data_IF_836804538903
#
_entry.id   IF_836804538903
#
_cell.length_a   1.000
_cell.length_b   1.000
_cell.length_c   1.000
_cell.angle_alpha   90.00
_cell.angle_beta   90.00
_cell.angle_gamma   90.00
#
_symmetry.space_group_name_H-M   'P 1'
#
loop_
_entity.id
_entity.type
_entity.pdbx_description
1 polymer ?
#
# COMPACT_ATOMS: atom_id res chain seq x y z
N UNK A 1 -9.22 3.01 -22.59
CA UNK A 1 -8.54 1.30 -22.62
C UNK A 1 -7.57 1.59 -21.58
N UNK A 2 -6.54 2.52 -21.41
CA UNK A 2 -5.14 2.69 -20.86
C UNK A 2 -5.79 3.21 -19.53
N UNK A 3 -6.63 4.52 -19.49
CA UNK A 3 -7.47 4.70 -17.79
C UNK A 3 -7.94 3.77 -17.44
N UNK A 4 -8.97 2.73 -18.16
CA UNK A 4 -9.87 1.63 -16.97
C UNK A 4 -8.31 0.87 -16.12
N UNK A 5 -7.89 0.22 -17.21
CA UNK A 5 -6.72 -0.34 -16.73
C UNK A 5 -5.84 0.09 -15.43
N UNK A 6 -5.88 1.48 -15.10
CA UNK A 6 -4.89 2.08 -14.39
C UNK A 6 -5.94 1.98 -13.30
N UNK A 7 -7.10 2.43 -13.55
CA UNK A 7 -8.52 2.67 -11.81
C UNK A 7 -8.41 1.19 -11.60
N UNK A 8 -8.47 0.00 -12.29
CA UNK A 8 -8.14 -1.35 -12.32
C UNK A 8 -7.03 -1.53 -11.17
N UNK A 9 -6.02 -1.31 -11.40
CA UNK A 9 -4.94 -1.51 -10.33
C UNK A 9 -4.57 -0.91 -9.50
N UNK A 10 -5.50 0.84 -9.83
CA UNK A 10 -5.83 1.35 -8.29
C UNK A 10 -6.38 0.93 -7.25
N UNK A 11 -7.23 0.16 -7.51
CA UNK A 11 -8.34 -0.05 -6.95
C UNK A 11 -7.99 -1.37 -6.32
N UNK A 12 -6.98 -2.08 -7.08
CA UNK A 12 -5.74 -3.61 -6.75
C UNK A 12 -4.98 -3.23 -5.35
N UNK A 13 -4.50 -2.19 -5.91
CA UNK A 13 -3.38 -1.75 -4.93
C UNK A 13 -3.97 -1.18 -3.25
N UNK A 14 -4.96 -0.53 -3.67
CA UNK A 14 -6.17 0.09 -2.64
C UNK A 14 -6.78 -1.26 -1.77
N UNK A 15 -7.05 -2.26 -2.10
CA UNK A 15 -7.50 -3.34 -1.66
C UNK A 15 -6.26 -4.12 -0.55
N UNK A 16 -5.36 -4.38 -1.17
CA UNK A 16 -4.18 -5.04 -0.33
C UNK A 16 -3.30 -4.32 0.92
N UNK A 17 -3.64 -2.30 0.68
CA UNK A 17 -3.99 -1.56 1.56
C UNK A 17 -4.71 -1.84 2.79
N UNK A 18 -5.88 -1.98 2.68
CA UNK A 18 -6.96 -1.97 3.62
C UNK A 18 -7.00 -3.47 4.15
N UNK A 19 -6.68 -4.27 2.91
CA UNK A 19 -6.08 -5.84 3.83
C UNK A 19 -5.33 -5.99 5.05
N UNK A 20 -4.34 -5.07 4.76
CA UNK A 20 -3.22 -5.18 6.01
C UNK A 20 -3.23 -4.04 6.75
N UNK A 21 -4.39 -3.04 6.72
CA UNK A 21 -4.72 -2.13 7.82
C UNK A 21 -5.57 -3.18 9.07
N UNK A 22 -6.64 -3.47 7.95
CA UNK A 22 -7.36 -4.34 8.68
C UNK A 22 -6.88 -6.29 9.51
N UNK A 23 -5.83 -6.28 9.12
CA UNK A 23 -5.34 -7.61 9.34
C UNK A 23 -4.10 -7.23 11.27
N UNK A 24 -3.75 -5.93 10.62
CA UNK A 24 -2.92 -5.61 11.88
C UNK A 24 -3.39 -4.51 12.41
N UNK A 25 -4.64 -4.60 12.15
CA UNK A 25 -5.23 -3.05 13.15
C UNK A 25 -4.46 -1.38 12.91
N UNK A 26 -4.12 -1.31 12.26
CA UNK A 26 -3.21 -0.38 11.63
C UNK A 26 -3.55 0.70 10.67
N UNK A 27 -3.09 1.98 10.65
CA UNK A 27 -3.30 2.87 9.22
C UNK A 27 -2.02 3.40 8.61
N UNK A 28 -1.22 2.99 8.61
CA UNK A 28 0.40 3.39 8.26
C UNK A 28 1.27 1.88 8.52
N UNK A 29 1.87 1.68 7.67
CA UNK A 29 3.22 1.04 7.64
C UNK A 29 4.19 1.64 8.65
N UNK A 30 4.04 2.98 9.39
CA UNK A 30 4.83 3.38 10.47
C UNK A 30 4.57 2.73 12.05
N UNK A 31 3.13 3.09 11.68
CA UNK A 31 1.54 2.45 13.04
C UNK A 31 2.66 0.90 13.37
N UNK A 32 2.32 0.04 12.02
CA UNK A 32 2.71 -1.31 12.07
C UNK A 32 4.45 -1.29 12.76
N UNK A 33 5.35 -0.79 12.10
CA UNK A 33 7.06 -0.77 12.89
C UNK A 33 6.56 -0.55 14.38
N UNK A 34 5.60 0.56 15.06
CA UNK A 34 5.29 0.75 16.34
C UNK A 34 4.88 -0.66 16.98
N UNK A 35 3.85 -1.20 16.02
CA UNK A 35 3.53 -2.61 16.70
C UNK A 35 4.71 -3.40 16.66
N UNK A 36 5.28 -3.42 16.07
CA UNK A 36 6.61 -4.45 15.61
C UNK A 36 7.23 -4.73 16.64
N UNK A 37 7.70 -3.27 17.76
CA UNK A 37 8.52 -3.09 18.42
C UNK A 37 8.21 -3.44 19.95
N UNK A 38 6.93 -3.61 19.73
CA UNK A 38 5.85 -4.24 21.01
C UNK A 38 5.90 -5.59 20.79
N UNK A 39 6.58 -6.50 19.98
CA UNK A 39 6.37 -7.80 20.02
C UNK A 39 7.66 -8.40 20.76
N UNK A 40 7.63 -9.74 21.23
CA UNK A 40 8.86 -10.33 22.11
C UNK A 40 9.49 -11.53 21.16
N UNK A 41 8.57 -11.88 19.92
CA UNK A 41 9.76 -12.50 18.78
C UNK A 41 10.52 -12.70 18.12
N UNK A 42 11.62 -13.08 17.94
CA UNK A 42 12.20 -12.97 16.41
C UNK A 42 11.74 -13.01 15.09
N UNK A 43 10.84 -14.12 15.10
CA UNK A 43 10.06 -14.23 13.92
C UNK A 43 8.94 -13.36 13.42
N UNK A 44 8.05 -13.62 13.96
CA UNK A 44 7.13 -12.28 13.93
C UNK A 44 7.83 -10.58 13.84
N UNK A 45 8.20 -10.52 14.88
CA UNK A 45 9.14 -8.99 13.85
C UNK A 45 10.02 -8.63 12.71
N UNK A 46 10.36 -10.15 11.89
CA UNK A 46 10.72 -10.09 10.59
C UNK A 46 9.68 -10.19 9.87
N UNK A 47 8.23 -11.06 10.11
CA UNK A 47 7.11 -10.96 8.95
C UNK A 47 6.83 -9.41 9.46
N UNK A 48 6.63 -8.44 10.25
CA UNK A 48 6.17 -7.89 10.50
C UNK A 48 7.12 -6.47 9.94
N UNK A 49 8.17 -6.49 9.56
CA UNK A 49 9.51 -5.63 8.59
C UNK A 49 9.25 -6.01 7.39
N UNK A 50 9.38 -7.52 6.78
CA UNK A 50 9.16 -7.85 5.07
C UNK A 50 7.22 -6.94 4.73
N UNK A 51 6.45 -7.40 5.92
CA UNK A 51 5.05 -6.52 5.62
C UNK A 51 5.12 -4.71 5.43
N UNK A 52 5.45 -4.54 6.37
CA UNK A 52 6.09 -3.12 6.68
C UNK A 52 6.53 -2.40 5.09
N UNK A 53 7.62 -3.33 4.62
CA UNK A 53 8.18 -2.53 3.23
C UNK A 53 7.53 -2.73 2.06
N UNK A 54 6.77 -3.89 2.09
CA UNK A 54 5.91 -4.21 1.07
C UNK A 54 4.71 -3.57 1.03
N UNK A 55 3.96 -2.61 1.94
CA UNK A 55 3.10 -1.57 2.22
C UNK A 55 3.87 -0.53 1.69
N UNK A 56 4.94 0.20 2.24
CA UNK A 56 5.76 0.97 1.29
C UNK A 56 5.92 0.94 0.38
N UNK A 57 6.28 -0.26 -0.32
CA UNK A 57 6.57 -0.49 -1.88
C UNK A 57 4.88 -0.10 -2.85
N UNK A 58 4.06 -0.80 -2.31
CA UNK A 58 2.57 -0.59 -2.44
C UNK A 58 1.93 0.68 -2.26
N UNK A 59 2.07 1.34 -1.38
CA UNK A 59 1.90 2.90 -1.11
C UNK A 59 2.53 3.79 -2.47
N UNK A 60 3.85 3.59 -2.72
CA UNK A 60 4.88 4.04 -3.46
C UNK A 60 4.10 3.88 -5.44
N UNK A 61 3.75 2.49 -5.12
CA UNK A 61 3.11 2.14 -6.70
C UNK A 61 1.71 3.02 -7.02
N UNK A 62 0.75 3.10 -5.91
CA UNK A 62 -0.62 3.81 -5.83
C UNK A 62 -0.31 4.88 -5.91
N UNK A 63 0.74 6.01 -5.56
CA UNK A 63 1.48 7.58 -6.12
C UNK A 63 1.28 7.22 -7.13
N UNK A 64 2.13 6.68 -8.37
CA UNK A 64 2.38 6.72 -9.59
C UNK A 64 0.94 6.31 -10.24
N UNK A 65 0.45 5.16 -9.91
CA UNK A 65 -0.88 5.13 -10.50
C UNK A 65 -1.75 6.31 -10.74
N UNK A 66 -1.52 6.63 -9.07
CA UNK A 66 -2.97 8.02 -9.07
C UNK A 66 -2.37 9.29 -10.11
N UNK A 67 -1.07 9.69 -10.05
CA UNK A 67 -0.56 10.52 -10.74
C UNK A 67 -0.82 10.18 -12.25
N UNK A 68 -0.55 9.25 -12.75
CA UNK A 68 -1.06 8.58 -14.20
C UNK A 68 -2.52 8.81 -14.63
N UNK A 69 -3.57 8.27 -13.73
CA UNK A 69 -4.82 8.70 -13.94
C UNK A 69 -4.95 10.01 -14.36
N UNK A 70 -4.44 11.31 -13.33
CA UNK A 70 -4.67 12.27 -12.97
C UNK A 70 -4.00 13.22 -14.76
N UNK A 71 -2.91 12.55 -15.13
CA UNK A 71 -2.08 13.17 -16.60
C UNK A 71 -2.68 12.49 -17.46
N UNK A 72 -3.33 11.56 -17.75
CA UNK A 72 -4.46 11.04 -18.45
C UNK A 72 -5.39 11.51 -18.97
N UNK A 73 -5.97 12.15 -17.73
CA UNK A 73 -7.10 12.76 -17.97
C UNK A 73 -6.85 14.69 -18.00
N UNK A 74 -5.65 15.00 -18.00
CA UNK A 74 -5.51 16.72 -18.53
C UNK A 74 -4.96 16.26 -19.74
N UNK A 75 -4.32 14.99 -20.57
CA UNK A 75 -4.10 15.27 -22.00
C UNK A 75 -5.19 15.15 -23.20
N UNK A 76 -6.20 14.92 -22.47
CA UNK A 76 -7.86 14.26 -22.97
C UNK A 76 -8.75 15.02 -23.30
N UNK A 77 -9.06 16.35 -23.14
CA UNK A 77 -9.14 17.52 -22.98
C UNK A 77 -8.70 18.85 -23.49
#
# INVERSE_FOLDING_TARGET
>A
MIVTVLFSWKTSLQSQIEDWQSQYNVKSPAALRTRAAEIETSEQTQEIQKITADWELISYRLCIVEDAIENYDTLYY
#
